data_IF_021358235417
#
_entry.id   IF_021358235417
#
_cell.length_a   1.000
_cell.length_b   1.000
_cell.length_c   1.000
_cell.angle_alpha   90.00
_cell.angle_beta   90.00
_cell.angle_gamma   90.00
#
_symmetry.space_group_name_H-M   'P 1'
#
loop_
_entity.id
_entity.type
_entity.pdbx_description
1 polymer ?
#
# COMPACT_ATOMS: atom_id res chain seq x y z
N UNK A 1 -62.77 54.35 2.92
CA UNK A 1 -62.35 53.42 3.08
C UNK A 1 -60.89 53.39 3.75
N UNK A 2 -59.76 53.03 4.37
CA UNK A 2 -59.14 53.02 5.77
C UNK A 2 -57.74 53.01 4.77
N UNK A 3 -57.08 54.24 4.82
CA UNK A 3 -55.22 54.37 5.24
C UNK A 3 -54.41 53.10 5.31
N UNK A 4 -53.19 53.12 4.26
CA UNK A 4 -51.56 53.38 5.20
C UNK A 4 -50.74 53.30 4.06
N UNK A 5 -49.95 54.18 4.43
CA UNK A 5 -48.42 54.21 3.78
C UNK A 5 -47.73 52.97 4.32
N UNK A 6 -46.37 53.34 3.79
CA UNK A 6 -44.98 52.79 4.28
C UNK A 6 -45.14 51.45 4.30
N UNK A 7 -43.72 50.66 3.49
CA UNK A 7 -42.35 49.64 3.76
C UNK A 7 -41.65 49.55 3.24
N UNK A 8 -40.31 50.60 3.06
CA UNK A 8 -39.53 49.95 2.30
C UNK A 8 -38.91 48.83 2.96
N UNK A 9 -38.70 47.73 2.82
CA UNK A 9 -37.71 46.54 3.68
C UNK A 9 -36.32 46.72 2.52
N UNK A 10 -35.11 46.79 3.11
CA UNK A 10 -33.70 46.54 2.80
C UNK A 10 -33.79 45.18 3.74
N UNK A 11 -33.38 43.95 3.04
CA UNK A 11 -33.00 42.83 3.19
C UNK A 11 -31.09 42.90 2.86
N UNK A 12 -30.32 43.47 4.13
CA UNK A 12 -29.19 43.08 4.06
C UNK A 12 -28.67 41.58 4.50
N UNK A 13 -28.95 40.92 3.80
CA UNK A 13 -28.51 39.71 4.03
C UNK A 13 -27.08 39.55 4.49
N UNK A 14 -26.50 39.63 5.50
CA UNK A 14 -25.07 39.05 6.36
C UNK A 14 -24.26 38.30 5.36
N UNK A 15 -23.53 38.50 4.75
CA UNK A 15 -22.47 37.57 4.14
C UNK A 15 -21.88 37.31 5.48
N UNK A 16 -22.12 35.77 5.90
CA UNK A 16 -21.34 35.24 6.92
C UNK A 16 -19.98 34.43 6.41
N UNK A 17 -18.66 35.92 6.91
CA UNK A 17 -17.72 34.58 6.29
C UNK A 17 -17.40 33.34 7.27
N UNK A 18 -17.90 32.47 6.70
CA UNK A 18 -17.61 30.86 7.25
C UNK A 18 -15.85 31.10 7.13
N UNK A 19 -15.62 31.24 8.49
CA UNK A 19 -14.10 30.64 8.61
C UNK A 19 -13.71 29.25 8.23
N UNK A 20 -12.43 29.60 7.60
CA UNK A 20 -11.93 28.10 7.22
C UNK A 20 -11.30 27.37 9.27
N UNK A 21 -12.16 27.30 9.83
CA UNK A 21 -11.26 26.37 10.46
C UNK A 21 -10.59 24.99 9.96
N UNK A 22 -9.60 25.51 9.89
CA UNK A 22 -8.21 24.24 10.02
C UNK A 22 -8.77 23.03 11.10
N UNK A 23 -10.15 22.81 10.49
CA UNK A 23 -10.08 21.27 11.36
C UNK A 23 -8.88 20.18 11.47
N UNK A 24 -8.10 20.50 12.44
CA UNK A 24 -7.08 19.41 12.40
C UNK A 24 -7.51 18.04 12.16
N UNK A 25 -7.70 17.40 11.07
CA UNK A 25 -8.05 16.11 10.26
C UNK A 25 -7.37 15.49 11.18
N UNK A 26 -7.77 14.68 12.38
CA UNK A 26 -7.23 13.86 12.45
C UNK A 26 -6.47 12.42 11.78
N UNK A 27 -5.11 12.62 11.97
CA UNK A 27 -4.47 11.57 10.85
C UNK A 27 -4.80 10.10 10.99
N UNK A 28 -5.94 9.32 9.93
CA UNK A 28 -5.96 7.83 10.44
C UNK A 28 -4.54 7.26 10.07
N UNK A 29 -4.62 6.61 11.28
CA UNK A 29 -3.43 5.59 11.60
C UNK A 29 -3.72 4.04 10.58
N UNK A 30 -3.20 3.18 10.03
CA UNK A 30 -3.46 1.94 8.98
C UNK A 30 -2.61 0.91 9.89
N UNK A 31 -2.93 0.20 10.39
CA UNK A 31 -1.95 -1.23 10.79
C UNK A 31 -2.45 -2.00 8.97
N UNK A 32 -1.44 -1.73 8.50
CA UNK A 32 -1.10 -2.42 7.48
C UNK A 32 -0.40 -3.88 7.76
N UNK A 33 -1.14 -4.82 7.38
CA UNK A 33 -0.28 -5.85 6.86
C UNK A 33 -0.02 -6.20 5.47
N UNK A 34 1.64 -6.20 5.79
CA UNK A 34 2.23 -5.70 4.27
C UNK A 34 1.81 -7.14 3.47
N UNK A 35 1.27 -7.58 2.34
CA UNK A 35 1.08 -8.39 1.73
C UNK A 35 2.46 -7.85 0.24
N UNK A 36 3.71 -8.24 0.68
CA UNK A 36 4.39 -8.65 -0.10
C UNK A 36 4.46 -9.81 -0.72
N UNK A 37 4.21 -10.25 -2.03
CA UNK A 37 4.31 -10.83 -2.67
C UNK A 37 5.38 -11.88 -2.06
N UNK A 38 5.51 -13.57 -2.09
CA UNK A 38 6.30 -14.05 -1.67
C UNK A 38 7.52 -14.10 -2.16
N UNK A 39 7.29 -13.92 -3.34
CA UNK A 39 8.54 -14.29 -4.58
C UNK A 39 9.74 -12.85 -4.22
N UNK A 40 9.29 -11.59 -3.08
CA UNK A 40 10.08 -10.68 -3.06
C UNK A 40 11.25 -11.14 -2.13
N UNK A 41 10.92 -12.08 -1.45
CA UNK A 41 11.68 -12.43 -0.40
C UNK A 41 12.47 -13.17 -0.96
N UNK A 42 12.80 -13.90 -2.24
CA UNK A 42 13.37 -14.87 -2.47
C UNK A 42 14.60 -13.86 -3.59
N UNK A 43 13.97 -12.81 -3.68
CA UNK A 43 15.05 -11.49 -4.60
C UNK A 43 15.98 -11.08 -3.88
N UNK A 44 15.66 -10.90 -2.51
CA UNK A 44 16.60 -9.67 -1.52
C UNK A 44 17.51 -10.59 -1.02
N UNK A 45 18.76 -10.87 -1.13
CA UNK A 45 19.33 -11.58 0.00
C UNK A 45 19.83 -11.15 1.44
N UNK A 46 19.31 -9.80 1.65
CA UNK A 46 19.27 -9.37 3.04
C UNK A 46 17.41 -9.08 3.59
N UNK A 47 16.56 -9.66 2.90
CA UNK A 47 15.11 -9.80 3.12
C UNK A 47 15.32 -10.77 4.21
N UNK A 48 15.87 -10.54 5.57
CA UNK A 48 14.76 -11.03 6.48
C UNK A 48 13.64 -11.59 6.25
N UNK A 49 13.10 -12.60 6.20
CA UNK A 49 11.81 -12.25 6.46
C UNK A 49 11.56 -12.36 7.40
N UNK A 50 11.02 -10.81 8.21
CA UNK A 50 10.83 -10.20 9.24
C UNK A 50 9.72 -10.88 9.25
N UNK A 51 9.74 -12.00 10.27
CA UNK A 51 8.69 -12.95 10.96
C UNK A 51 7.09 -11.61 10.97
N UNK A 52 5.86 -12.33 10.24
CA UNK A 52 4.96 -11.99 10.70
C UNK A 52 4.30 -10.52 12.23
N UNK A 53 5.14 -9.93 12.14
CA UNK A 53 5.10 -8.50 13.09
C UNK A 53 4.61 -7.75 12.05
N UNK A 54 2.79 -7.59 12.52
CA UNK A 54 2.14 -6.51 11.68
C UNK A 54 3.05 -5.27 11.92
N UNK A 55 3.81 -5.14 10.84
CA UNK A 55 4.05 -3.10 11.00
C UNK A 55 3.28 -2.24 11.10
N UNK A 56 2.99 -1.53 12.17
CA UNK A 56 2.44 -0.18 11.89
C UNK A 56 2.00 0.80 11.29
N UNK A 57 1.56 1.21 10.07
CA UNK A 57 1.39 2.18 9.11
C UNK A 57 0.28 3.67 9.22
N UNK A 58 1.50 4.78 10.14
CA UNK A 58 1.13 5.90 9.95
C UNK A 58 1.01 6.72 8.78
N UNK A 59 0.03 7.29 7.93
CA UNK A 59 0.00 7.77 6.85
C UNK A 59 -0.55 9.12 7.03
N UNK A 60 0.02 10.10 6.65
CA UNK A 60 -0.12 11.66 6.83
C UNK A 60 0.23 12.28 5.33
N UNK A 61 -0.68 13.11 5.48
CA UNK A 61 -1.45 13.72 3.84
C UNK A 61 -1.30 15.21 4.01
N UNK A 62 -0.39 15.84 2.70
CA UNK A 62 0.06 17.03 2.72
C UNK A 62 -0.58 17.57 1.06
N UNK A 63 -1.72 18.69 0.74
CA UNK A 63 -2.50 19.03 -0.43
C UNK A 63 -3.37 17.75 -0.65
N UNK A 64 -3.52 16.78 0.08
CA UNK A 64 -4.23 15.97 -0.62
C UNK A 64 -3.53 15.01 -1.16
N UNK A 65 -2.37 14.38 -0.97
CA UNK A 65 -1.27 13.86 -1.60
C UNK A 65 -1.05 13.14 -0.21
N UNK A 66 -0.38 12.09 -0.28
CA UNK A 66 0.88 10.92 0.85
C UNK A 66 1.64 11.63 0.94
N UNK A 67 1.95 12.72 2.24
CA UNK A 67 3.55 12.66 2.24
C UNK A 67 4.62 12.44 2.92
N UNK A 68 3.96 11.18 3.64
CA UNK A 68 5.29 10.41 4.66
C UNK A 68 4.08 9.44 5.41
N UNK A 69 5.06 8.47 5.49
CA UNK A 69 4.28 7.24 5.87
C UNK A 69 5.45 6.49 6.62
N UNK A 70 5.18 6.34 8.19
CA UNK A 70 5.78 6.42 9.19
C UNK A 70 5.22 4.58 9.70
N UNK A 71 6.66 3.84 9.25
CA UNK A 71 6.44 2.39 9.58
C UNK A 71 6.88 2.21 11.34
N UNK A 72 6.30 1.80 11.92
CA UNK A 72 6.68 2.29 13.61
C UNK A 72 7.15 0.34 13.82
N UNK A 73 8.26 0.09 14.20
CA UNK A 73 8.22 -1.20 14.88
C UNK A 73 7.78 -1.19 16.12
N UNK A 74 6.81 -2.36 16.28
CA UNK A 74 6.40 -2.50 17.31
C UNK A 74 5.08 -1.74 17.48
N UNK A 75 4.30 -1.97 16.71
CA UNK A 75 2.43 -1.99 17.44
C UNK A 75 2.16 -3.25 17.87
N UNK A 76 3.24 -3.69 19.15
CA UNK A 76 2.00 -3.93 20.37
C UNK A 76 2.21 -5.58 20.52
N UNK A 77 3.50 -6.99 20.61
CA UNK A 77 3.84 -7.25 21.25
C UNK A 77 4.89 -7.16 21.88
N UNK A 78 4.88 -7.57 23.01
CA UNK A 78 5.83 -7.18 24.43
C UNK A 78 6.93 -8.52 23.83
N UNK A 79 8.60 -7.80 23.61
CA UNK A 79 9.00 -9.09 23.68
C UNK A 79 9.18 -9.67 24.52
N UNK A 80 9.14 -11.43 24.93
CA UNK A 80 9.42 -11.56 26.29
C UNK A 80 10.83 -11.46 26.47
N UNK A 81 11.26 -10.99 28.00
CA UNK A 81 12.40 -10.73 28.83
C UNK A 81 13.73 -11.56 28.61
N UNK A 82 12.84 -12.87 28.12
CA UNK A 82 14.42 -13.91 28.00
C UNK A 82 14.29 -14.27 26.32
N UNK A 83 14.01 -13.68 25.65
CA UNK A 83 14.40 -13.94 24.27
C UNK A 83 15.64 -13.55 23.79
N UNK A 84 16.86 -14.27 23.17
CA UNK A 84 17.77 -14.31 22.65
C UNK A 84 18.00 -12.77 21.74
N UNK A 85 18.71 -11.93 22.23
CA UNK A 85 18.78 -10.83 21.50
C UNK A 85 19.62 -10.67 20.41
N UNK A 86 19.93 -12.07 19.65
CA UNK A 86 20.89 -11.96 18.52
C UNK A 86 20.14 -11.51 17.31
N UNK A 87 18.84 -11.32 17.55
CA UNK A 87 17.47 -10.84 16.15
C UNK A 87 17.26 -9.32 16.17
N UNK A 88 18.06 -8.52 15.30
CA UNK A 88 17.88 -7.25 15.22
C UNK A 88 17.02 -6.20 16.00
N UNK A 89 17.10 -5.81 16.38
CA UNK A 89 15.64 -4.72 17.30
C UNK A 89 14.87 -4.32 15.84
N UNK A 90 13.80 -4.64 15.99
CA UNK A 90 12.62 -3.73 13.91
C UNK A 90 13.42 -1.69 14.72
N UNK A 91 13.89 -1.78 13.61
CA UNK A 91 14.32 0.10 13.77
C UNK A 91 13.14 1.14 13.08
N UNK A 92 12.61 1.75 14.02
CA UNK A 92 11.31 2.88 13.41
C UNK A 92 11.99 3.33 11.84
N UNK A 93 11.60 3.15 11.03
CA UNK A 93 11.43 4.23 9.92
C UNK A 93 10.35 4.99 8.97
N UNK A 94 10.57 5.63 8.28
CA UNK A 94 9.59 6.49 7.57
C UNK A 94 10.20 6.74 5.98
N UNK A 95 9.53 6.78 5.23
CA UNK A 95 9.37 6.49 4.15
C UNK A 95 8.66 8.42 3.42
N UNK A 96 9.81 9.16 3.75
CA UNK A 96 9.58 10.79 2.87
C UNK A 96 8.85 10.52 1.29
N UNK A 97 8.26 11.37 0.78
CA UNK A 97 6.91 11.21 -0.29
C UNK A 97 7.34 12.58 -1.12
N UNK A 98 8.02 12.39 -2.17
CA UNK A 98 7.74 14.14 -2.91
C UNK A 98 7.45 13.75 -4.43
N UNK A 99 6.36 14.65 -5.06
CA UNK A 99 5.85 14.73 -6.04
C UNK A 99 6.77 15.22 -6.87
N UNK A 100 7.14 14.82 -8.58
CA UNK A 100 7.67 16.21 -9.20
C UNK A 100 6.96 15.72 -10.55
N UNK A 101 6.38 16.14 -11.00
CA UNK A 101 5.57 16.70 -12.50
C UNK A 101 5.01 14.69 -12.56
N UNK A 102 5.71 13.76 -13.29
CA UNK A 102 5.18 12.27 -13.04
C UNK A 102 5.73 11.72 -12.61
N UNK A 103 6.47 11.85 -11.43
CA UNK A 103 7.45 11.05 -11.01
C UNK A 103 7.30 11.25 -9.61
N UNK A 104 7.07 10.29 -8.95
CA UNK A 104 6.99 10.03 -7.03
C UNK A 104 8.57 9.44 -6.93
N UNK A 105 9.09 10.22 -5.72
CA UNK A 105 10.18 9.54 -5.15
C UNK A 105 9.81 9.44 -3.85
N UNK A 106 10.07 7.97 -3.07
CA UNK A 106 9.92 7.53 -2.05
C UNK A 106 11.39 7.61 -1.09
N UNK A 107 11.73 8.06 -0.20
CA UNK A 107 12.93 8.14 0.54
C UNK A 107 12.57 7.69 1.73
N UNK A 108 13.42 6.38 2.13
CA UNK A 108 13.49 5.74 3.39
C UNK A 108 14.37 6.36 4.16
N UNK A 109 13.83 6.52 5.35
CA UNK A 109 14.91 7.24 6.12
C UNK A 109 14.81 6.24 7.75
N UNK A 110 15.90 5.78 8.79
CA UNK A 110 15.86 5.87 9.98
C UNK A 110 15.05 6.55 10.84
N UNK A 111 14.05 6.81 11.74
CA UNK A 111 13.68 7.68 12.74
C UNK A 111 14.49 7.75 13.61
N UNK A 112 14.98 6.67 14.63
CA UNK A 112 15.29 7.28 16.01
C UNK A 112 16.69 7.25 16.33
N UNK A 113 17.39 5.84 16.02
CA UNK A 113 19.24 5.69 16.10
C UNK A 113 19.76 5.93 15.48
N UNK A 114 20.04 6.64 13.94
CA UNK A 114 21.20 7.41 13.56
C UNK A 114 20.55 8.74 12.72
N UNK A 115 20.68 9.68 12.83
CA UNK A 115 20.32 11.05 12.44
C UNK A 115 19.73 10.89 10.87
N UNK A 116 18.88 10.69 10.21
CA UNK A 116 18.60 11.02 8.41
C UNK A 116 19.46 9.95 8.10
N UNK A 117 19.69 8.69 8.69
CA UNK A 117 20.96 8.07 7.53
C UNK A 117 19.62 7.12 6.73
N UNK A 118 19.79 7.83 5.40
CA UNK A 118 18.60 7.52 4.44
C UNK A 118 19.14 5.79 3.83
N UNK A 119 18.20 4.97 3.57
CA UNK A 119 18.27 3.91 3.90
C UNK A 119 18.24 2.80 2.33
N UNK A 120 17.64 4.03 1.80
CA UNK A 120 17.34 4.01 -0.15
C UNK A 120 16.37 5.12 -0.35
N UNK A 121 16.28 4.65 -1.93
CA UNK A 121 15.19 5.95 -2.48
C UNK A 121 14.36 4.63 -4.01
N UNK A 122 13.55 4.95 -3.76
CA UNK A 122 12.09 4.03 -4.62
C UNK A 122 11.80 5.28 -5.37
N UNK A 123 11.68 5.12 -7.10
CA UNK A 123 11.15 6.19 -7.89
C UNK A 123 10.06 5.77 -8.58
N UNK A 124 8.99 6.30 -8.51
CA UNK A 124 7.33 5.78 -9.38
C UNK A 124 7.76 6.49 -10.68
N UNK A 125 7.77 6.18 -11.70
CA UNK A 125 7.49 6.97 -12.99
C UNK A 125 5.40 6.80 -13.01
N UNK A 126 4.49 7.87 -13.95
CA UNK A 126 3.14 8.05 -13.70
C UNK A 126 2.96 8.09 -15.48
N UNK A 127 1.91 7.66 -15.54
CA UNK A 127 1.01 8.38 -16.95
C UNK A 127 0.29 9.47 -16.78
N UNK A 128 -0.15 9.90 -17.71
CA UNK A 128 -1.33 11.10 -18.12
C UNK A 128 -2.60 10.69 -17.10
N UNK A 129 -2.65 9.83 -16.68
CA UNK A 129 -3.74 9.21 -15.82
C UNK A 129 -3.53 9.32 -14.63
N UNK A 130 -2.43 9.32 -14.21
CA UNK A 130 -1.42 9.10 -12.57
C UNK A 130 -1.22 7.89 -11.84
N UNK A 131 -1.97 6.89 -12.93
CA UNK A 131 -1.68 5.71 -12.21
C UNK A 131 0.23 5.27 -12.80
N UNK A 132 0.60 4.39 -11.94
CA UNK A 132 2.03 4.16 -11.98
C UNK A 132 2.57 2.89 -12.73
N UNK A 133 3.11 3.24 -13.74
CA UNK A 133 3.49 2.52 -14.69
C UNK A 133 4.89 2.16 -14.85
N UNK A 134 5.91 2.17 -14.04
CA UNK A 134 7.28 2.01 -13.42
C UNK A 134 7.68 2.62 -12.51
N UNK A 135 8.47 1.37 -11.39
CA UNK A 135 8.78 1.51 -10.49
C UNK A 135 10.24 1.04 -10.31
N UNK A 136 11.32 2.23 -9.99
CA UNK A 136 12.57 1.69 -10.21
C UNK A 136 13.29 2.01 -8.47
N UNK A 137 14.37 0.96 -8.17
CA UNK A 137 14.80 0.78 -6.89
C UNK A 137 16.53 0.57 -7.39
N UNK A 138 17.34 1.94 -7.63
CA UNK A 138 19.22 1.46 -7.79
C UNK A 138 18.41 0.66 -9.17
N UNK A 139 19.16 -0.65 -9.52
CA UNK A 139 19.37 -1.09 -10.48
C UNK A 139 17.56 -1.47 -11.02
N UNK A 140 17.09 -2.13 -9.94
CA UNK A 140 15.97 -3.26 -10.00
C UNK A 140 14.49 -1.90 -10.23
N UNK A 141 13.77 -2.82 -11.31
CA UNK A 141 12.67 -2.17 -11.91
C UNK A 141 11.20 -3.28 -11.79
N UNK A 142 10.05 -2.02 -12.22
CA UNK A 142 9.23 -3.02 -12.25
C UNK A 142 8.24 -1.88 -12.79
N UNK A 143 8.14 -2.76 -14.44
CA UNK A 143 7.13 -2.18 -15.33
C UNK A 143 5.88 -2.43 -15.17
N UNK A 144 5.16 -2.17 -15.19
CA UNK A 144 3.33 -2.09 -15.08
C UNK A 144 2.48 -1.86 -16.61
N UNK A 145 1.59 -2.57 -17.32
CA UNK A 145 0.93 -2.59 -17.94
C UNK A 145 -0.27 -2.47 -17.96
N UNK A 146 -1.23 -1.84 -18.16
CA UNK A 146 -2.64 -1.26 -17.83
C UNK A 146 -3.68 -2.00 -19.32
N UNK A 147 -4.52 -3.04 -19.41
CA UNK A 147 -5.61 -2.83 -20.33
C UNK A 147 -6.08 -1.13 -20.65
N UNK A 148 -7.07 -1.62 -21.98
CA UNK A 148 -7.67 -0.61 -22.07
C UNK A 148 -9.01 -0.18 -21.45
N UNK A 149 -9.05 -0.46 -20.73
CA UNK A 149 -10.16 -0.43 -19.56
C UNK A 149 -9.99 0.36 -18.39
N UNK A 150 -8.15 0.23 -18.31
CA UNK A 150 -7.79 0.96 -17.39
C UNK A 150 -7.16 -0.27 -15.82
N UNK A 151 -7.56 -1.17 -16.18
CA UNK A 151 -7.53 -2.55 -14.97
C UNK A 151 -5.95 -2.53 -15.58
N UNK A 152 -4.78 -2.88 -14.29
CA UNK A 152 -3.75 -4.10 -14.62
C UNK A 152 -3.36 -4.70 -15.00
N UNK A 153 -2.79 -5.34 -15.99
CA UNK A 153 -3.00 -6.64 -16.46
C UNK A 153 -1.80 -7.19 -16.29
N UNK A 154 -0.88 -6.92 -16.71
CA UNK A 154 0.90 -7.40 -16.42
C UNK A 154 1.79 -6.31 -15.58
N UNK A 155 3.02 -7.14 -15.23
CA UNK A 155 3.76 -6.24 -14.64
C UNK A 155 5.37 -7.05 -14.67
N UNK A 156 6.14 -6.66 -15.38
CA UNK A 156 7.50 -7.54 -15.21
C UNK A 156 8.76 -7.09 -14.07
N UNK A 157 9.29 -7.38 -13.41
CA UNK A 157 9.72 -7.00 -12.46
C UNK A 157 11.57 -7.55 -13.01
N UNK A 158 12.23 -6.63 -12.90
CA UNK A 158 13.70 -7.00 -13.29
C UNK A 158 14.50 -6.65 -12.20
N UNK A 159 15.34 -7.65 -11.79
CA UNK A 159 16.18 -7.42 -10.05
C UNK A 159 17.78 -7.56 -11.14
N UNK A 160 18.34 -6.02 -11.38
CA UNK A 160 19.93 -6.63 -11.44
C UNK A 160 20.20 -6.69 -12.86
N UNK A 161 19.69 -8.21 -13.57
CA UNK A 161 20.01 -9.19 -14.38
C UNK A 161 19.88 -9.86 -13.71
N UNK A 162 19.48 -10.52 -12.67
CA UNK A 162 19.59 -11.64 -12.17
C UNK A 162 17.99 -12.37 -12.03
N UNK A 163 17.26 -12.19 -12.15
CA UNK A 163 15.81 -12.28 -12.01
C UNK A 163 14.81 -11.72 -13.32
N UNK A 164 13.74 -11.93 -13.41
CA UNK A 164 12.99 -11.87 -14.25
C UNK A 164 11.68 -12.50 -13.62
N UNK A 165 10.83 -11.67 -13.48
CA UNK A 165 9.45 -11.63 -12.86
C UNK A 165 8.53 -11.41 -13.56
N UNK A 166 7.53 -12.24 -14.37
CA UNK A 166 6.18 -11.77 -15.13
C UNK A 166 4.84 -12.38 -14.35
N UNK A 167 4.13 -11.46 -14.24
CA UNK A 167 3.02 -11.34 -13.68
C UNK A 167 1.99 -10.95 -14.07
N UNK A 168 0.78 -11.50 -14.35
CA UNK A 168 -0.44 -11.44 -14.90
C UNK A 168 -1.46 -11.25 -13.71
N UNK A 169 -2.39 -10.38 -14.13
CA UNK A 169 -3.10 -10.05 -13.05
C UNK A 169 -4.74 -9.92 -13.75
N UNK A 170 -5.72 -10.83 -12.39
CA UNK A 170 -6.87 -11.11 -13.11
C UNK A 170 -7.89 -10.70 -12.67
N UNK A 171 -8.94 -10.36 -12.77
CA UNK A 171 -10.43 -9.66 -12.21
C UNK A 171 -11.55 -9.81 -12.45
N UNK A 172 -12.95 -9.86 -11.03
CA UNK A 172 -13.66 -10.19 -11.41
C UNK A 172 -14.67 -9.09 -12.44
N UNK A 173 -16.14 -9.73 -12.08
CA UNK A 173 -16.83 -8.52 -12.99
C UNK A 173 -17.10 -7.46 -11.90
N UNK A 174 -16.70 -7.00 -10.67
CA UNK A 174 -16.81 -5.91 -9.95
C UNK A 174 -15.86 -5.12 -9.81
N UNK A 175 -14.50 -5.44 -10.62
CA UNK A 175 -13.21 -5.07 -10.73
C UNK A 175 -12.47 -5.44 -9.54
N UNK A 176 -12.43 -6.63 -9.03
CA UNK A 176 -11.98 -6.92 -7.27
C UNK A 176 -10.64 -7.63 -8.46
N UNK A 177 -9.53 -7.77 -7.91
CA UNK A 177 -8.44 -8.45 -8.23
C UNK A 177 -8.94 -9.87 -7.98
N UNK A 178 -8.62 -10.81 -8.38
CA UNK A 178 -8.81 -12.55 -8.02
C UNK A 178 -7.80 -13.24 -7.86
N UNK A 179 -7.14 -13.34 -9.18
CA UNK A 179 -5.57 -13.83 -8.86
C UNK A 179 -4.28 -12.98 -9.58
N UNK A 180 -3.32 -13.56 -9.10
CA UNK A 180 -1.82 -13.27 -9.49
C UNK A 180 -1.77 -14.21 -10.20
N UNK A 181 -1.18 -14.90 -11.83
CA UNK A 181 -0.13 -15.73 -12.10
C UNK A 181 0.92 -15.72 -12.92
N UNK A 182 2.14 -15.75 -12.45
CA UNK A 182 3.26 -15.30 -12.73
C UNK A 182 4.38 -16.67 -12.65
N UNK A 183 5.26 -15.95 -13.49
CA UNK A 183 6.46 -16.89 -13.76
C UNK A 183 8.05 -16.20 -13.24
N UNK A 184 9.06 -17.03 -12.59
CA UNK A 184 10.32 -16.63 -11.71
C UNK A 184 11.19 -17.13 -12.85
N UNK A 185 11.98 -16.34 -13.61
CA UNK A 185 12.85 -16.38 -14.63
C UNK A 185 14.57 -16.34 -13.64
N UNK A 186 15.20 -17.25 -13.58
CA UNK A 186 16.15 -16.94 -12.66
C UNK A 186 17.69 -17.55 -13.63
N UNK A 187 18.74 -16.32 -14.00
CA UNK A 187 19.82 -16.87 -14.42
C UNK A 187 20.39 -17.89 -13.97
N UNK A 188 20.42 -18.56 -12.96
CA UNK A 188 20.90 -19.84 -12.37
C UNK A 188 19.93 -20.93 -13.46
N UNK A 189 18.93 -20.62 -14.00
CA UNK A 189 17.83 -21.69 -14.92
C UNK A 189 17.03 -22.70 -13.84
N UNK A 190 16.83 -21.90 -12.04
CA UNK A 190 16.06 -22.56 -11.53
C UNK A 190 14.59 -21.90 -11.71
N UNK A 191 13.43 -21.71 -12.71
CA UNK A 191 12.57 -21.58 -13.10
C UNK A 191 11.43 -21.45 -12.03
N UNK A 192 10.40 -20.66 -11.00
CA UNK A 192 9.32 -21.02 -10.96
C UNK A 192 7.75 -20.70 -11.42
N UNK A 193 7.11 -21.42 -11.47
CA UNK A 193 5.84 -20.44 -11.55
C UNK A 193 4.69 -20.25 -10.29
N UNK A 194 4.11 -19.15 -9.94
CA UNK A 194 3.41 -19.02 -8.67
C UNK A 194 1.82 -18.35 -9.19
N UNK A 195 0.98 -18.80 -8.34
CA UNK A 195 -0.23 -18.45 -8.39
C UNK A 195 -0.77 -17.76 -6.86
N UNK A 196 -1.26 -16.71 -6.72
CA UNK A 196 -1.78 -15.91 -5.50
C UNK A 196 -3.24 -15.55 -6.11
N UNK A 197 -4.18 -16.29 -4.81
CA UNK A 197 -5.69 -15.59 -5.14
C UNK A 197 -6.23 -14.62 -4.11
N UNK A 198 -6.87 -13.56 -4.23
CA UNK A 198 -7.96 -12.82 -3.32
C UNK A 198 -9.23 -13.27 -3.21
N UNK A 199 -9.31 -13.14 -1.86
CA UNK A 199 -10.92 -13.91 -1.98
C UNK A 199 -11.69 -13.45 -0.15
N UNK A 200 -12.86 -13.71 -0.36
CA UNK A 200 -14.09 -13.30 0.47
C UNK A 200 -14.37 -11.82 0.94
N UNK A 201 -14.12 -11.16 -0.62
CA UNK A 201 -14.55 -9.66 -0.57
C UNK A 201 -15.79 -9.27 -0.10
N UNK A 202 -15.87 -7.76 0.78
CA UNK A 202 -16.74 -7.11 1.00
C UNK A 202 -17.69 -6.38 0.32
N UNK A 203 -18.83 -5.63 0.13
CA UNK A 203 -18.90 -4.35 -0.54
C UNK A 203 -18.08 -2.68 -0.08
N UNK A 204 -17.44 -3.18 0.87
CA UNK A 204 -17.07 -1.90 1.40
C UNK A 204 -15.52 -1.49 0.43
N UNK A 205 -15.71 0.02 0.34
CA UNK A 205 -14.81 0.66 -0.88
C UNK A 205 -13.43 0.39 -0.41
N UNK A 206 -12.30 0.05 -1.43
CA UNK A 206 -10.94 -0.21 -0.80
C UNK A 206 -10.23 1.12 -0.65
N UNK A 207 -9.86 1.67 0.80
CA UNK A 207 -9.48 2.88 1.02
C UNK A 207 -7.68 2.67 0.74
N UNK A 208 -7.10 1.83 0.18
CA UNK A 208 -6.14 2.02 -0.03
C UNK A 208 -5.90 2.00 -1.84
N UNK A 209 -7.04 2.34 -2.42
CA UNK A 209 -6.63 2.61 -4.16
C UNK A 209 -6.30 3.92 -4.35
N UNK A 210 -5.41 4.97 -3.50
CA UNK A 210 -4.88 5.69 -3.55
C UNK A 210 -3.18 5.81 -3.25
N UNK A 211 -2.96 4.46 -2.17
CA UNK A 211 -1.60 4.34 -1.64
C UNK A 211 -0.92 3.28 -1.98
N UNK A 212 -0.91 2.37 -3.53
CA UNK A 212 -0.12 2.13 -4.41
C UNK A 212 1.20 2.20 -4.49
N UNK A 213 1.59 4.21 -4.00
CA UNK A 213 2.69 3.73 -3.76
C UNK A 213 3.39 3.35 -2.37
N UNK A 214 2.85 3.48 -1.22
CA UNK A 214 2.95 2.74 0.09
C UNK A 214 3.63 1.46 -0.45
N UNK A 215 4.54 1.07 0.29
CA UNK A 215 4.87 -0.77 0.16
C UNK A 215 4.11 -1.30 1.37
N UNK A 216 3.52 -2.69 0.97
CA UNK A 216 2.68 -3.54 0.96
C UNK A 216 1.44 -3.00 0.77
N UNK A 217 1.00 -2.50 0.32
CA UNK A 217 -0.34 -1.65 0.12
C UNK A 217 -1.15 -1.47 -1.71
N UNK A 218 0.09 -1.85 -2.39
CA UNK A 218 0.01 -1.92 -3.54
C UNK A 218 -1.04 -3.05 -4.43
N UNK A 219 -0.93 -4.24 -3.76
CA UNK A 219 -2.17 -5.27 -3.99
C UNK A 219 -3.31 -4.64 -3.47
N UNK A 220 -3.50 -4.17 -2.42
CA UNK A 220 -4.84 -3.79 -2.78
C UNK A 220 -4.80 -2.39 -2.95
N UNK A 221 -4.35 -2.09 -3.56
CA UNK A 221 -4.84 -0.65 -4.07
C UNK A 221 -5.35 -1.02 -5.86
N UNK A 222 -5.55 -1.35 -6.10
CA UNK A 222 -5.47 -2.31 -7.43
C UNK A 222 -6.50 -3.19 -7.51
N UNK A 223 -7.73 -3.20 -6.33
CA UNK A 223 -8.98 -3.84 -6.01
C UNK A 223 -10.01 -2.94 -5.60
N UNK A 224 -11.34 -2.95 -6.20
CA UNK A 224 -11.99 -1.91 -6.06
C UNK A 224 -12.67 -2.04 -4.57
N UNK A 225 -12.65 -3.39 -4.04
CA UNK A 225 -13.24 -3.81 -2.40
C UNK A 225 -12.36 -4.44 -1.43
N UNK A 226 -12.38 -4.58 -0.37
CA UNK A 226 -11.17 -5.24 0.50
C UNK A 226 -11.50 -6.73 0.87
N UNK A 227 -10.34 -7.32 0.43
CA UNK A 227 -10.69 -8.80 0.28
C UNK A 227 -9.84 -9.34 1.77
N UNK A 228 -10.61 -10.36 2.76
CA UNK A 228 -10.18 -10.26 3.98
C UNK A 228 -9.38 -11.97 4.05
N UNK A 229 -9.28 -12.50 2.42
CA UNK A 229 -8.31 -13.84 2.43
C UNK A 229 -7.45 -13.91 1.24
N UNK A 230 -6.15 -14.20 1.74
CA UNK A 230 -4.98 -14.07 0.61
C UNK A 230 -4.40 -15.19 0.75
N UNK A 231 -3.79 -15.98 -0.38
CA UNK A 231 -3.57 -17.26 -0.17
C UNK A 231 -2.48 -17.08 -1.79
N UNK A 232 -0.79 -17.95 -1.81
CA UNK A 232 -0.33 -18.16 -2.35
C UNK A 232 0.39 -19.86 -2.79
N UNK A 233 0.39 -20.21 -3.57
CA UNK A 233 1.53 -21.14 -3.98
C UNK A 233 2.32 -20.77 -5.17
N UNK A 234 3.54 -21.52 -4.97
CA UNK A 234 4.42 -22.04 -6.03
C UNK A 234 4.76 -23.13 -5.95
N UNK A 235 5.40 -23.33 -7.45
CA UNK A 235 5.95 -24.75 -7.78
C UNK A 235 7.24 -24.57 -8.83
N UNK A 236 7.77 -25.65 -9.29
CA UNK A 236 8.60 -25.32 -10.02
C UNK A 236 8.18 -26.06 -11.63
N UNK A 237 8.51 -25.83 -12.64
CA UNK A 237 8.39 -25.27 -14.16
C UNK A 237 7.52 -27.07 -13.84
N UNK A 238 7.99 -28.17 -13.16
CA UNK A 238 7.47 -29.97 -13.47
C UNK A 238 6.27 -29.43 -12.84
N UNK A 239 5.58 -28.56 -12.16
CA UNK A 239 4.42 -29.17 -11.02
C UNK A 239 4.59 -29.39 -10.46
N UNK A 240 5.83 -29.54 -9.16
CA UNK A 240 5.98 -29.64 -7.99
C UNK A 240 5.79 -28.46 -6.86
N UNK A 241 5.18 -28.57 -6.06
CA UNK A 241 4.43 -27.74 -5.25
C UNK A 241 5.88 -27.32 -4.31
N UNK A 242 6.38 -26.06 -4.55
CA UNK A 242 7.40 -25.92 -3.50
C UNK A 242 7.18 -25.07 -2.19
N UNK A 243 6.06 -24.51 -2.53
CA UNK A 243 5.47 -23.35 -1.09
C UNK A 243 4.26 -23.28 -1.43
N UNK A 244 3.79 -23.14 -0.26
CA UNK A 244 2.09 -22.92 -0.19
C UNK A 244 1.50 -21.87 1.41
N UNK A 245 0.98 -20.84 1.12
CA UNK A 245 0.45 -19.79 2.40
C UNK A 245 -1.44 -19.57 2.17
N UNK A 246 -1.87 -19.60 3.33
CA UNK A 246 -3.08 -18.78 2.99
C UNK A 246 -3.07 -17.94 4.45
N UNK A 247 -3.73 -16.77 4.37
CA UNK A 247 -3.22 -16.03 5.22
C UNK A 247 -5.22 -15.23 5.71
N UNK A 248 -5.25 -14.94 6.55
CA UNK A 248 -7.24 -14.96 6.65
C UNK A 248 -7.08 -13.32 7.81
N UNK A 249 -7.73 -12.54 7.60
CA UNK A 249 -7.87 -11.36 7.89
C UNK A 249 -9.12 -11.08 8.97
N UNK A 250 -9.01 -10.47 9.83
CA UNK A 250 -10.44 -9.79 10.28
C UNK A 250 -10.44 -8.26 9.56
N UNK A 251 -11.25 -8.14 9.27
CA UNK A 251 -11.71 -6.33 8.57
C UNK A 251 -12.14 -5.90 9.58
N UNK A 252 -11.87 -4.95 10.45
CA UNK A 252 -12.72 -4.10 10.45
C UNK A 252 -13.56 -2.90 10.23
N UNK A 253 -14.34 -2.19 10.57
CA UNK A 253 -14.79 -1.09 9.55
C UNK A 253 -14.75 0.20 10.72
N UNK A 254 -14.66 1.37 10.19
CA UNK A 254 -15.20 2.72 11.35
C UNK A 254 -16.58 3.16 10.61
N UNK A 255 -17.02 4.17 12.04
CA UNK A 255 -18.30 4.19 11.78
C UNK A 255 -18.41 4.98 10.14
N UNK A 256 -18.24 5.14 9.65
CA UNK A 256 -18.27 5.60 8.32
C UNK A 256 -17.85 4.66 6.79
N UNK A 257 -17.91 3.66 7.36
CA UNK A 257 -17.34 2.44 6.48
C UNK A 257 -16.31 2.19 5.78
N UNK A 258 -14.93 3.02 6.50
CA UNK A 258 -13.50 2.93 5.87
C UNK A 258 -13.01 1.64 6.54
N UNK A 259 -12.02 0.61 5.98
CA UNK A 259 -11.76 -0.32 6.82
C UNK A 259 -11.16 0.25 7.80
N UNK A 260 -10.77 -0.01 9.08
CA UNK A 260 -9.97 0.36 9.96
C UNK A 260 -9.00 -1.33 10.35
N UNK A 261 -7.52 -1.25 10.06
CA UNK A 261 -7.02 -2.21 10.24
C UNK A 261 -6.03 -1.55 11.53
N UNK A 262 -6.75 -2.26 12.71
CA UNK A 262 -7.20 -1.43 14.40
C UNK A 262 -5.61 -0.79 14.33
N UNK A 263 -6.29 0.59 15.08
CA UNK A 263 -6.21 1.18 16.33
C UNK A 263 -6.20 0.26 17.74
N UNK A 264 -5.20 -0.09 18.03
CA UNK A 264 -5.27 -0.88 19.30
C UNK A 264 -5.53 1.00 20.50
N UNK A 265 -6.33 0.69 21.57
CA UNK A 265 -6.70 1.49 22.34
C UNK A 265 -5.34 1.15 23.32
N UNK A 266 -4.51 2.57 23.30
CA UNK A 266 -3.45 2.55 24.50
C UNK A 266 -4.49 2.79 25.92
#
# INVERSE_FOLDING_TARGET
MIRKIRNILIFIASITIIGCAKDKVEQPIYLLYEFDPMYIAYLMPNYSMFNNYGSGYEIQYSNNKISKVIQRSVIGVPMPVNGDISQGQPIDTYDEILYIGNKVELKRIIDKDVPNKVLGTVEFTLDSKKRIIKRTNGRDTIDYYYSGNGLLQESVTRNGGYCKITSQYYFNSDKNLTCIKGRIENKSGYNLVFNEYFRNYDSAPNSFSILGIVSGCFLRSVSRNNFSTYSSSMYTINGELTDSMEIKHQLKYDEKGYAIFVKKKL
#
